data_IF_184639195989
#
_entry.id   IF_184639195989
#
_cell.length_a   1.000
_cell.length_b   1.000
_cell.length_c   1.000
_cell.angle_alpha   90.00
_cell.angle_beta   90.00
_cell.angle_gamma   90.00
#
_symmetry.space_group_name_H-M   'P 1'
#
loop_
_entity.id
_entity.type
_entity.pdbx_description
1 polymer ?
#
# COMPACT_ATOMS: atom_id res chain seq x y z
N UNK A 1 -6.75 7.02 -5.22
CA UNK A 1 -6.51 6.41 -4.04
C UNK A 1 -6.54 7.69 -3.41
N UNK A 2 -7.45 7.92 -2.00
CA UNK A 2 -7.46 8.72 -1.29
C UNK A 2 -5.98 9.68 -0.47
N UNK A 3 -5.73 10.54 0.05
CA UNK A 3 -4.42 10.95 0.09
C UNK A 3 -4.33 10.39 2.12
N UNK A 4 -3.53 10.21 2.44
CA UNK A 4 -2.90 9.87 3.72
C UNK A 4 -3.96 10.84 4.77
N UNK A 5 -5.18 10.20 5.47
CA UNK A 5 -6.02 10.94 6.51
C UNK A 5 -5.75 10.71 7.76
N UNK A 6 -4.69 11.44 8.25
CA UNK A 6 -4.40 11.71 9.72
C UNK A 6 -5.77 11.85 11.03
N UNK A 7 -6.94 12.38 10.33
CA UNK A 7 -7.98 12.56 11.09
C UNK A 7 -8.72 11.33 11.40
N UNK A 8 -8.90 10.37 10.22
CA UNK A 8 -9.90 9.24 10.02
C UNK A 8 -8.76 8.58 10.95
N UNK A 9 -7.59 8.38 10.94
CA UNK A 9 -6.96 7.28 11.48
C UNK A 9 -6.79 7.74 13.48
N UNK A 10 -6.94 8.90 13.53
CA UNK A 10 -6.96 9.37 14.75
C UNK A 10 -8.50 9.01 15.39
N UNK A 11 -9.55 9.04 14.19
CA UNK A 11 -10.43 8.61 14.91
C UNK A 11 -10.66 7.36 15.04
N UNK A 12 -10.13 6.61 14.16
CA UNK A 12 -10.40 4.56 14.54
C UNK A 12 -9.45 4.12 15.51
N UNK A 13 -8.38 4.79 15.60
CA UNK A 13 -7.26 4.01 16.47
C UNK A 13 -7.00 4.99 18.07
N UNK A 14 -7.73 6.23 17.92
CA UNK A 14 -7.71 7.04 19.03
C UNK A 14 -6.46 7.41 19.83
N UNK A 15 -4.78 7.42 19.33
CA UNK A 15 -3.93 7.30 19.82
C UNK A 15 -2.71 8.52 18.68
N UNK A 16 -2.57 9.50 18.93
CA UNK A 16 -1.66 10.31 18.23
C UNK A 16 -0.79 9.70 17.49
N UNK A 17 0.23 9.07 18.21
CA UNK A 17 1.60 8.80 18.64
C UNK A 17 1.47 7.22 17.83
N UNK A 18 0.41 6.74 18.15
CA UNK A 18 0.29 5.26 16.48
C UNK A 18 -0.06 5.90 15.67
N UNK A 19 -0.48 6.72 15.33
CA UNK A 19 -0.83 7.32 14.08
C UNK A 19 0.43 7.34 13.43
N UNK A 20 1.08 8.22 14.19
CA UNK A 20 2.83 9.05 13.63
C UNK A 20 3.61 7.86 13.38
N UNK A 21 3.51 6.90 14.23
CA UNK A 21 4.20 5.58 14.12
C UNK A 21 3.74 4.93 12.55
N UNK A 22 2.82 4.34 12.21
CA UNK A 22 2.23 3.61 11.72
C UNK A 22 2.43 4.41 9.64
N UNK A 23 1.86 5.93 10.00
CA UNK A 23 3.03 6.39 8.92
C UNK A 23 4.23 6.61 8.62
N UNK A 24 5.16 6.41 9.57
CA UNK A 24 6.52 6.11 9.49
C UNK A 24 6.58 4.79 9.02
N UNK A 25 6.37 4.13 9.30
CA UNK A 25 6.22 1.97 8.83
C UNK A 25 5.39 2.20 7.35
N UNK A 26 4.50 3.24 6.94
CA UNK A 26 4.37 3.25 5.43
C UNK A 26 5.44 3.48 4.69
N UNK A 27 5.77 5.05 5.05
CA UNK A 27 6.73 5.56 4.24
C UNK A 27 8.17 4.56 4.21
N UNK A 28 8.43 3.93 5.14
CA UNK A 28 10.05 3.20 5.29
C UNK A 28 9.96 2.07 4.40
N UNK A 29 8.49 1.02 4.68
CA UNK A 29 8.33 -0.26 4.21
C UNK A 29 7.89 -0.48 3.15
N UNK A 30 6.68 0.54 2.58
CA UNK A 30 6.06 0.65 1.14
C UNK A 30 6.86 0.25 -0.30
N UNK A 31 8.34 1.26 -0.19
CA UNK A 31 9.38 1.03 -1.14
C UNK A 31 9.47 -0.25 -1.90
N UNK A 32 10.11 -0.87 -0.60
CA UNK A 32 10.35 -2.36 -1.10
C UNK A 32 9.14 -3.69 -1.00
N UNK A 33 8.34 -3.06 -0.70
CA UNK A 33 6.98 -4.08 -1.36
C UNK A 33 6.45 -3.58 -2.64
N UNK A 34 6.81 -2.38 -3.04
CA UNK A 34 6.14 -1.93 -4.51
C UNK A 34 7.56 -2.91 -5.32
N UNK A 35 7.97 -2.71 -5.46
CA UNK A 35 9.62 -2.94 -5.74
C UNK A 35 9.49 -4.85 -5.89
N UNK A 36 9.19 -5.62 -5.08
CA UNK A 36 8.75 -6.76 -5.03
C UNK A 36 7.30 -7.00 -5.98
N UNK A 37 6.28 -6.22 -6.13
CA UNK A 37 5.29 -6.65 -6.75
C UNK A 37 5.94 -5.99 -8.24
N UNK A 38 6.23 -4.78 -8.44
CA UNK A 38 6.60 -4.69 -9.84
C UNK A 38 7.41 -5.68 -10.08
N UNK A 39 8.83 -6.55 -9.82
CA UNK A 39 9.76 -6.82 -10.12
C UNK A 39 9.32 -8.53 -10.46
N UNK A 40 8.14 -8.85 -9.83
CA UNK A 40 7.47 -10.26 -9.89
C UNK A 40 6.06 -10.51 -10.96
N UNK A 41 5.76 -8.87 -11.44
CA UNK A 41 4.59 -8.51 -12.40
C UNK A 41 5.70 -8.48 -13.77
N UNK A 42 6.70 -8.11 -13.53
CA UNK A 42 7.90 -7.84 -15.03
C UNK A 42 8.58 -9.38 -14.81
N UNK A 43 8.86 -10.34 -14.35
CA UNK A 43 9.44 -11.77 -14.08
C UNK A 43 8.38 -12.87 -14.58
N UNK A 44 6.80 -12.47 -15.06
CA UNK A 44 5.71 -13.49 -15.10
C UNK A 44 5.94 -14.21 -13.48
N UNK A 45 6.22 -13.66 -12.49
CA UNK A 45 6.15 -15.24 -11.53
C UNK A 45 5.04 -14.60 -10.84
N UNK A 46 4.19 -16.03 -11.27
CA UNK A 46 2.73 -15.94 -10.18
C UNK A 46 3.25 -16.11 -8.79
N UNK A 47 3.99 -16.95 -7.79
CA UNK A 47 3.80 -17.14 -6.87
C UNK A 47 4.81 -16.30 -6.33
N UNK A 48 5.84 -15.23 -6.51
CA UNK A 48 6.23 -14.28 -6.30
C UNK A 48 5.00 -13.14 -6.09
N UNK A 49 4.25 -13.40 -7.29
CA UNK A 49 3.73 -11.97 -7.04
C UNK A 49 2.54 -12.01 -6.13
N UNK A 50 2.08 -13.35 -5.82
CA UNK A 50 1.48 -13.93 -5.03
C UNK A 50 1.90 -13.21 -3.36
N UNK A 51 3.08 -13.95 -3.06
CA UNK A 51 3.40 -13.36 -1.86
C UNK A 51 4.09 -11.68 -1.58
N UNK A 52 4.21 -11.05 -2.61
CA UNK A 52 4.23 -9.53 -2.54
C UNK A 52 2.99 -8.82 -2.11
N UNK A 53 2.22 -9.32 -3.11
CA UNK A 53 0.58 -8.48 -3.12
C UNK A 53 -0.16 -8.88 -1.48
N UNK A 54 0.36 -10.05 -1.25
CA UNK A 54 0.08 -10.64 0.38
C UNK A 54 0.47 -9.86 1.21
N UNK A 55 1.87 -9.45 0.87
CA UNK A 55 2.77 -8.42 2.19
C UNK A 55 2.29 -6.90 1.60
N UNK A 56 2.49 -6.02 0.79
CA UNK A 56 1.69 -4.65 0.56
C UNK A 56 0.39 -4.51 0.81
N UNK A 57 -0.53 -5.92 0.78
CA UNK A 57 -1.90 -6.09 1.07
C UNK A 57 -2.27 -5.27 2.56
N UNK A 58 -1.50 -6.20 3.63
CA UNK A 58 -1.05 -6.22 4.99
C UNK A 58 -0.94 -4.96 5.16
N UNK A 59 -0.16 -4.30 4.78
CA UNK A 59 0.52 -3.10 5.28
C UNK A 59 -0.26 -1.66 4.76
N UNK A 60 -1.53 -2.27 3.46
CA UNK A 60 -2.45 -1.32 3.32
C UNK A 60 -3.42 -1.18 4.17
N UNK A 61 -3.68 -2.71 4.92
CA UNK A 61 -5.42 -2.59 5.57
C UNK A 61 -5.98 -1.56 6.55
N UNK A 62 -4.57 -1.01 7.54
CA UNK A 62 -4.31 0.28 8.70
C UNK A 62 -4.71 1.12 8.23
N UNK A 63 -4.80 1.86 6.71
CA UNK A 63 -4.91 3.20 6.21
C UNK A 63 -6.51 3.31 5.92
N UNK A 64 -7.17 2.93 5.88
CA UNK A 64 -8.75 3.53 4.95
C UNK A 64 -8.78 3.12 3.69
N UNK A 65 -7.59 2.45 3.07
CA UNK A 65 -8.25 2.16 1.83
C UNK A 65 -8.25 1.35 1.06
N UNK A 66 -9.44 0.79 0.73
CA UNK A 66 -10.25 -0.15 0.08
C UNK A 66 -10.04 -0.40 -1.41
N UNK A 67 -9.52 0.30 -1.93
CA UNK A 67 -9.77 0.34 -2.94
C UNK A 67 -8.31 -0.09 -3.45
N UNK A 68 -7.32 0.10 -2.90
CA UNK A 68 -5.63 -0.05 -3.09
C UNK A 68 -5.85 -1.59 -2.18
N UNK A 69 -6.57 -1.73 -1.07
CA UNK A 69 -6.35 -3.37 -0.69
C UNK A 69 -7.11 -4.35 -1.49
N UNK A 70 -7.96 -3.52 -2.44
CA UNK A 70 -8.96 -4.77 -3.56
C UNK A 70 -7.68 -4.80 -4.52
N UNK A 71 -7.27 -4.02 -4.82
CA UNK A 71 -6.13 -3.78 -6.21
C UNK A 71 -5.09 -4.86 -5.87
N UNK A 72 -4.37 -4.81 -4.81
CA UNK A 72 -3.68 -6.11 -4.19
C UNK A 72 -4.49 -7.42 -4.16
N UNK A 73 -5.25 -7.49 -3.20
CA UNK A 73 -6.15 -9.20 -3.01
C UNK A 73 -6.24 -9.26 -4.56
N UNK A 74 -6.79 -8.88 -5.83
CA UNK A 74 -6.70 -9.33 -6.81
C UNK A 74 -5.50 -9.95 -7.31
N UNK A 75 -4.30 -9.01 -7.59
CA UNK A 75 -3.16 -8.88 -7.80
C UNK A 75 -2.65 -10.61 -7.05
N UNK A 76 -2.99 -10.67 -5.92
CA UNK A 76 -2.39 -12.02 -5.32
C UNK A 76 -3.44 -13.33 -5.85
N UNK A 77 -4.66 -12.92 -5.79
CA UNK A 77 -5.26 -13.98 -6.86
C UNK A 77 -5.06 -14.47 -8.10
N UNK A 78 -4.35 -13.09 -8.81
CA UNK A 78 -4.17 -13.94 -9.98
C UNK A 78 -2.50 -14.29 -10.28
N UNK A 79 -1.60 -14.05 -9.23
CA UNK A 79 -0.62 -14.63 -8.69
C UNK A 79 -0.87 -16.25 -8.33
N UNK A 80 -1.82 -16.29 -7.24
CA UNK A 80 -2.18 -17.95 -6.85
C UNK A 80 -2.77 -18.62 -8.15
N UNK A 81 -3.44 -18.10 -8.84
CA UNK A 81 -4.38 -18.77 -10.29
C UNK A 81 -2.99 -18.87 -11.69
N UNK A 82 -1.78 -18.49 -11.26
CA UNK A 82 -0.88 -18.19 -12.34
C UNK A 82 -1.40 -17.55 -13.79
N UNK A 83 -1.96 -16.92 -13.73
CA UNK A 83 -2.94 -16.22 -14.32
C UNK A 83 -2.33 -14.56 -14.17
N UNK A 84 -1.36 -14.13 -14.91
CA UNK A 84 -0.96 -12.89 -15.02
C UNK A 84 -1.83 -11.68 -16.09
N UNK A 85 -2.26 -11.99 -16.74
CA UNK A 85 -3.29 -11.07 -17.90
C UNK A 85 -3.88 -10.15 -17.10
N UNK A 86 -3.41 -8.57 -17.19
CA UNK A 86 -3.49 -7.60 -17.13
C UNK A 86 -3.07 -6.92 -15.48
N UNK A 87 -2.67 -7.82 -15.15
CA UNK A 87 -1.91 -7.59 -13.89
C UNK A 87 -0.68 -6.75 -13.85
N UNK A 88 -0.09 -5.87 -15.36
CA UNK A 88 1.20 -4.81 -15.34
C UNK A 88 -0.36 -3.97 -15.35
N UNK A 89 -1.12 -3.62 -15.82
CA UNK A 89 -1.88 -2.46 -16.03
C UNK A 89 -2.46 -2.30 -14.12
N UNK A 90 -3.22 -3.49 -13.83
CA UNK A 90 -3.42 -3.31 -12.49
C UNK A 90 -2.29 -3.52 -11.18
N UNK A 91 -1.30 -3.57 -11.68
CA UNK A 91 -0.28 -2.78 -10.80
C UNK A 91 0.31 -1.60 -10.88
N UNK A 92 0.24 -1.19 -11.97
CA UNK A 92 0.89 0.17 -12.26
C UNK A 92 -0.43 0.82 -11.67
N UNK A 93 -1.62 1.00 -11.39
CA UNK A 93 -2.51 1.33 -10.90
C UNK A 93 -2.38 1.64 -9.21
N UNK A 94 -2.05 0.17 -8.96
CA UNK A 94 -2.14 0.46 -7.09
C UNK A 94 -0.68 0.78 -7.10
N UNK A 95 0.53 0.86 -7.50
CA UNK A 95 2.16 1.37 -7.18
C UNK A 95 1.38 3.15 -7.25
N UNK A 96 1.05 3.24 -8.03
CA UNK A 96 0.91 4.73 -8.40
C UNK A 96 0.02 5.62 -7.23
N UNK A 97 -1.07 4.39 -6.84
CA UNK A 97 -1.61 4.71 -5.30
C UNK A 97 -1.08 5.23 -4.34
N UNK A 98 -0.72 4.05 -4.13
CA UNK A 98 0.17 3.64 -3.07
C UNK A 98 1.50 4.85 -2.60
N UNK A 99 2.28 5.04 -3.94
CA UNK A 99 3.03 6.33 -3.90
C UNK A 99 2.68 7.97 -3.63
N UNK A 100 1.27 7.43 -3.82
CA UNK A 100 0.55 9.04 -3.70
C UNK A 100 0.14 9.17 -1.77
N UNK A 101 0.12 7.83 -1.74
CA UNK A 101 -0.12 7.64 -0.13
C UNK A 101 0.98 7.50 0.92
N UNK A 102 1.75 7.43 0.65
CA UNK A 102 3.50 7.81 0.72
C UNK A 102 3.45 8.79 1.12
N UNK A 103 3.48 9.95 -0.57
CA UNK A 103 4.39 11.23 -0.53
C UNK A 103 2.87 11.74 0.31
N UNK A 104 1.91 11.58 0.99
CA UNK A 104 1.17 12.34 1.60
C UNK A 104 1.28 12.08 3.45
N UNK A 105 1.74 10.89 3.23
CA UNK A 105 1.77 10.26 4.73
C UNK A 105 3.87 10.84 5.47
N UNK A 106 4.12 11.65 4.21
CA UNK A 106 5.44 11.84 4.50
C UNK A 106 5.66 13.20 4.80
N UNK A 107 4.92 14.15 4.15
CA UNK A 107 4.26 15.69 3.69
C UNK A 107 3.82 15.81 5.48
N UNK A 108 2.92 14.76 5.67
CA UNK A 108 2.67 14.50 6.84
C UNK A 108 3.31 14.77 8.35
N UNK A 109 4.30 14.00 7.95
CA UNK A 109 5.29 13.79 8.77
C UNK A 109 6.13 14.99 8.93
N UNK A 110 6.73 15.35 7.77
CA UNK A 110 7.59 16.44 7.77
C UNK A 110 7.16 18.02 8.26
N UNK A 111 5.56 18.19 8.24
CA UNK A 111 4.68 19.13 8.81
C UNK A 111 5.02 19.45 10.03
N UNK A 112 5.33 18.18 10.96
CA UNK A 112 5.76 18.27 12.75
C UNK A 112 4.22 16.86 12.67
N UNK A 113 3.45 16.18 11.51
CA UNK A 113 2.31 15.51 11.92
C UNK A 113 1.50 16.12 12.73
N UNK A 114 1.13 17.82 12.42
CA UNK A 114 -0.01 18.28 12.95
C UNK A 114 -1.25 17.75 12.89
N UNK A 115 -2.43 17.09 14.13
CA UNK A 115 -3.63 16.68 13.77
C UNK A 115 -4.38 17.56 14.02
N UNK A 116 -5.84 17.74 13.14
CA UNK A 116 -6.73 18.77 12.98
C UNK A 116 -7.58 18.95 14.59
#
# INVERSE_FOLDING_TARGET
MPPFDAALLLQEYGDEGLVRDLARLLVDTTPAQIDAVQTAVGAGDGAALRAAAHKLRGSLVAFGVPEAVEAARKLEAMGAAGNLAGADVLSRELVAGVQSLRESARAWLDAGAALP
#
